data_IF_253417697554
#
_entry.id   IF_253417697554
#
_cell.length_a   1.000
_cell.length_b   1.000
_cell.length_c   1.000
_cell.angle_alpha   90.00
_cell.angle_beta   90.00
_cell.angle_gamma   90.00
#
_symmetry.space_group_name_H-M   'P 1'
#
loop_
_entity.id
_entity.type
_entity.pdbx_description
1 polymer ?
#
# COMPACT_ATOMS: atom_id res chain seq x y z
N UNK A 1 -45.15 -45.45 -11.88
CA UNK A 1 -45.49 -44.51 -13.17
C UNK A 1 -46.51 -43.77 -13.01
N UNK A 2 -46.29 -42.54 -14.50
CA UNK A 2 -45.41 -41.56 -14.19
C UNK A 2 -46.24 -40.20 -14.06
N UNK A 3 -45.68 -39.39 -13.55
CA UNK A 3 -44.72 -38.15 -13.94
C UNK A 3 -45.63 -36.94 -14.32
N UNK A 4 -45.50 -35.71 -13.65
CA UNK A 4 -45.78 -34.25 -14.43
C UNK A 4 -45.35 -33.05 -13.70
N UNK A 5 -44.03 -32.77 -13.70
CA UNK A 5 -43.34 -31.83 -13.90
C UNK A 5 -44.19 -29.92 -13.48
N UNK A 6 -44.23 -29.53 -12.38
CA UNK A 6 -42.63 -28.60 -11.87
C UNK A 6 -42.28 -27.83 -13.22
N UNK A 7 -42.72 -26.56 -13.09
CA UNK A 7 -41.83 -25.44 -13.01
C UNK A 7 -43.07 -24.03 -12.48
N UNK A 8 -42.06 -23.00 -12.03
CA UNK A 8 -42.32 -22.15 -11.30
C UNK A 8 -42.47 -22.11 -10.08
N UNK A 9 -40.79 -21.55 -9.64
CA UNK A 9 -40.83 -19.91 -9.09
C UNK A 9 -39.56 -19.99 -8.38
N UNK A 10 -38.41 -19.51 -9.46
CA UNK A 10 -36.74 -19.54 -8.84
C UNK A 10 -36.87 -17.96 -8.81
N UNK A 11 -37.46 -17.19 -7.67
CA UNK A 11 -37.34 -15.75 -7.71
C UNK A 11 -36.24 -15.75 -6.52
N UNK A 12 -34.81 -15.49 -7.19
CA UNK A 12 -33.74 -15.38 -6.25
C UNK A 12 -33.50 -14.09 -5.85
N UNK A 13 -34.43 -13.47 -5.04
CA UNK A 13 -34.17 -12.07 -4.43
C UNK A 13 -32.71 -11.87 -4.37
N UNK A 14 -31.63 -11.43 -5.14
CA UNK A 14 -30.25 -11.31 -5.15
C UNK A 14 -30.54 -9.44 -4.30
N UNK A 15 -30.43 -9.51 -2.48
CA UNK A 15 -30.46 -8.87 -1.81
C UNK A 15 -28.66 -8.22 -2.11
N UNK A 16 -28.75 -6.31 -2.70
CA UNK A 16 -27.67 -5.52 -2.73
C UNK A 16 -27.50 -5.99 -1.33
N UNK A 17 -26.50 -6.78 -0.56
CA UNK A 17 -25.30 -6.41 0.60
C UNK A 17 -24.93 -5.17 -0.12
N UNK A 18 -25.43 -4.20 0.29
CA UNK A 18 -24.23 -2.65 0.83
C UNK A 18 -23.53 -2.96 1.38
N UNK A 19 -22.61 -3.81 1.97
CA UNK A 19 -21.57 -3.76 2.68
C UNK A 19 -20.82 -2.02 3.09
N UNK A 20 -21.58 -1.54 3.82
CA UNK A 20 -21.34 -0.24 4.70
C UNK A 20 -20.14 -0.89 5.33
N UNK A 21 -19.16 -0.10 4.68
CA UNK A 21 -17.02 -0.53 5.30
C UNK A 21 -17.41 0.41 6.38
N UNK A 22 -17.54 -1.12 7.74
CA UNK A 22 -17.20 -0.36 8.98
C UNK A 22 -15.73 -0.44 8.95
N UNK A 23 -15.06 0.84 9.38
CA UNK A 23 -13.70 1.23 9.44
C UNK A 23 -13.26 -0.08 10.43
N UNK A 24 -12.04 -0.83 10.33
CA UNK A 24 -11.49 -1.47 11.20
C UNK A 24 -11.28 -0.87 12.50
N UNK A 25 -11.17 -0.97 13.61
CA UNK A 25 -11.16 -0.55 14.40
C UNK A 25 -9.28 -0.03 14.72
N UNK A 26 -9.09 1.24 15.00
CA UNK A 26 -7.35 1.44 14.44
C UNK A 26 -6.85 0.25 16.00
N UNK A 27 -6.04 -0.32 15.33
CA UNK A 27 -4.70 -1.09 16.48
C UNK A 27 -4.43 -0.12 17.29
N UNK A 28 -4.75 -0.04 18.28
CA UNK A 28 -3.34 0.75 19.38
C UNK A 28 -2.28 1.13 19.51
N UNK A 29 -1.97 2.08 18.93
CA UNK A 29 -0.57 2.09 18.51
C UNK A 29 0.13 2.56 17.45
N UNK A 30 -0.82 2.68 16.24
CA UNK A 30 -0.53 2.94 14.92
C UNK A 30 0.38 4.36 14.69
N UNK A 31 0.33 4.76 13.57
CA UNK A 31 0.97 6.18 13.32
C UNK A 31 0.03 7.10 13.07
N UNK A 32 0.02 8.08 13.13
CA UNK A 32 -0.87 8.98 12.56
C UNK A 32 -0.91 9.21 11.09
N UNK A 33 -1.54 8.60 9.98
CA UNK A 33 -1.50 9.15 8.96
C UNK A 33 -2.99 9.74 8.12
N UNK A 34 -2.71 11.00 7.39
CA UNK A 34 -3.95 11.76 7.06
C UNK A 34 -4.18 10.90 5.65
N UNK A 35 -5.92 11.19 5.53
CA UNK A 35 -6.50 10.24 4.87
C UNK A 35 -5.38 11.04 3.15
N UNK A 36 -5.96 12.16 3.06
CA UNK A 36 -4.76 12.75 2.47
C UNK A 36 -3.46 12.54 1.66
N UNK A 37 -2.86 11.66 2.23
CA UNK A 37 -1.48 11.01 2.43
C UNK A 37 -1.80 9.79 1.97
N UNK A 38 -2.98 8.76 2.50
CA UNK A 38 -2.80 7.68 1.81
C UNK A 38 -3.77 7.08 0.70
N UNK A 39 -4.91 8.26 0.29
CA UNK A 39 -6.01 8.52 -0.74
C UNK A 39 -4.54 9.16 -1.60
N UNK A 40 -3.88 9.58 -1.82
CA UNK A 40 -3.15 9.79 -2.73
C UNK A 40 -1.96 9.30 -3.40
N UNK A 41 -1.71 7.87 -2.71
CA UNK A 41 -0.89 6.47 -3.32
C UNK A 41 -1.72 5.46 -3.49
N UNK A 42 -3.04 5.28 -2.94
CA UNK A 42 -3.46 4.26 -2.45
C UNK A 42 -5.21 4.25 -3.08
N UNK A 43 -5.31 3.49 -3.78
CA UNK A 43 -7.26 3.56 -3.66
C UNK A 43 -7.69 3.31 -2.37
N UNK A 44 -9.18 3.71 -1.98
CA UNK A 44 -9.95 4.16 -1.05
C UNK A 44 -10.42 2.55 -1.05
N UNK A 45 -10.54 1.38 -2.00
CA UNK A 45 -11.09 0.28 -1.82
C UNK A 45 -9.69 -0.89 -1.13
N UNK A 46 -8.47 -0.10 -1.05
CA UNK A 46 -7.61 -0.52 -0.25
C UNK A 46 -7.55 -0.20 0.70
N UNK A 47 -8.34 0.91 1.79
CA UNK A 47 -8.20 0.95 3.10
C UNK A 47 -8.32 -0.06 4.11
N UNK A 48 -8.62 -1.35 3.79
CA UNK A 48 -8.76 -2.59 4.99
C UNK A 48 -6.92 -2.60 5.40
N UNK A 49 -6.13 -2.09 4.41
CA UNK A 49 -4.84 -2.61 5.06
C UNK A 49 -4.36 -1.34 5.71
N UNK A 50 -4.72 -0.55 5.91
CA UNK A 50 -4.53 0.91 6.68
C UNK A 50 -3.90 0.53 8.00
N UNK A 51 -4.68 -0.53 8.64
CA UNK A 51 -4.30 -0.80 9.84
C UNK A 51 -3.10 -1.47 10.42
N UNK A 52 -2.90 -2.52 9.23
CA UNK A 52 -1.92 -3.28 9.41
C UNK A 52 -0.17 -2.12 8.70
N UNK A 53 -0.33 -1.49 7.92
CA UNK A 53 0.40 -0.73 7.55
C UNK A 53 1.20 0.36 8.51
N UNK A 54 -0.25 1.33 9.45
CA UNK A 54 0.24 1.96 10.07
C UNK A 54 0.68 1.35 11.52
N UNK A 55 0.25 0.34 12.02
CA UNK A 55 0.86 -0.44 12.75
C UNK A 55 2.17 -0.81 12.83
N UNK A 56 2.83 -1.26 11.47
CA UNK A 56 4.12 -1.90 11.06
C UNK A 56 4.75 -0.36 11.29
N UNK A 57 4.64 0.59 10.94
CA UNK A 57 5.23 2.03 10.42
C UNK A 57 5.87 2.37 11.92
N UNK A 58 4.81 2.11 13.12
CA UNK A 58 4.85 2.93 14.16
C UNK A 58 6.07 1.92 15.14
N UNK A 59 5.73 0.60 14.82
CA UNK A 59 6.38 -0.71 15.18
C UNK A 59 8.31 -0.26 15.08
N UNK A 60 8.10 0.35 13.85
CA UNK A 60 9.30 0.34 13.42
C UNK A 60 9.69 1.92 13.52
N UNK A 61 9.39 3.07 13.74
CA UNK A 61 9.59 4.41 14.73
C UNK A 61 9.95 5.00 13.07
N UNK A 62 8.53 4.93 12.18
CA UNK A 62 8.63 5.12 10.32
C UNK A 62 7.01 6.94 10.62
N UNK A 63 7.04 6.96 12.05
CA UNK A 63 5.86 8.05 12.01
C UNK A 63 5.90 9.47 11.52
N UNK A 64 6.94 9.93 11.26
CA UNK A 64 7.24 11.35 11.22
C UNK A 64 6.77 11.47 9.55
N UNK A 65 6.59 12.79 9.26
CA UNK A 65 5.64 12.90 7.54
C UNK A 65 6.10 12.03 6.67
N UNK A 66 7.96 12.62 6.75
CA UNK A 66 8.73 12.02 5.99
C UNK A 66 8.60 10.82 5.48
N UNK A 67 9.42 9.96 7.09
CA UNK A 67 9.45 8.38 7.10
C UNK A 67 8.15 7.78 6.72
N UNK A 68 7.21 8.18 6.72
CA UNK A 68 5.94 7.49 6.65
C UNK A 68 5.06 7.63 4.95
N UNK A 69 5.80 8.95 4.66
CA UNK A 69 5.55 9.56 2.95
C UNK A 69 6.15 8.38 1.95
N UNK A 70 7.66 8.19 2.23
CA UNK A 70 8.32 7.63 1.80
C UNK A 70 8.15 5.95 2.02
N UNK A 71 7.75 5.43 2.71
CA UNK A 71 7.25 4.11 3.41
C UNK A 71 5.72 3.64 2.55
N UNK A 72 5.03 5.17 2.83
CA UNK A 72 3.63 4.64 1.71
C UNK A 72 4.06 4.68 0.10
N UNK A 73 4.82 5.53 -0.37
CA UNK A 73 5.21 6.03 -1.52
C UNK A 73 6.10 4.89 -2.19
N UNK A 74 6.91 3.71 -1.15
CA UNK A 74 7.95 2.69 -1.89
C UNK A 74 6.76 1.44 -1.93
N UNK A 75 5.75 1.27 -1.02
CA UNK A 75 4.83 0.21 -0.53
C UNK A 75 4.14 -0.12 -2.34
N UNK A 76 3.53 1.26 -1.91
CA UNK A 76 2.29 1.70 -3.39
C UNK A 76 3.26 1.50 -4.97
N UNK A 77 4.38 1.28 -4.95
CA UNK A 77 5.33 1.40 -6.19
C UNK A 77 5.49 0.00 -6.16
N UNK A 78 6.24 -0.85 -5.04
CA UNK A 78 6.56 -2.32 -5.18
C UNK A 78 5.21 -2.83 -5.50
N UNK A 79 4.03 -2.45 -4.72
CA UNK A 79 2.72 -3.74 -4.77
C UNK A 79 1.68 -3.17 -5.86
N UNK A 80 2.14 -2.07 -7.20
CA UNK A 80 1.48 -1.32 -7.96
C UNK A 80 0.03 -1.01 -7.01
N UNK A 81 0.56 0.06 -5.78
CA UNK A 81 -0.45 0.35 -4.71
C UNK A 81 -1.75 -0.36 -4.17
N UNK A 82 -1.19 -1.82 -4.07
CA UNK A 82 -1.64 -2.37 -2.94
C UNK A 82 -2.57 -3.48 -3.69
N UNK A 83 -2.28 -3.97 -4.71
CA UNK A 83 -2.82 -5.14 -5.85
C UNK A 83 -2.55 -6.38 -6.09
N UNK A 84 -0.95 -6.10 -5.82
CA UNK A 84 0.02 -7.04 -5.90
C UNK A 84 0.50 -6.95 -5.08
N UNK A 85 0.86 -8.71 -4.62
CA UNK A 85 1.79 -8.90 -3.26
C UNK A 85 2.96 -9.77 -3.80
N UNK A 86 2.80 -10.67 -5.10
CA UNK A 86 3.53 -11.71 -5.16
C UNK A 86 4.37 -11.05 -6.98
N UNK A 87 5.65 -11.10 -6.66
CA UNK A 87 6.45 -10.70 -7.76
C UNK A 87 7.12 -12.42 -8.31
N UNK A 88 5.98 -12.49 -9.89
CA UNK A 88 6.33 -13.86 -10.40
C UNK A 88 7.59 -14.42 -10.76
N UNK A 89 8.38 -12.66 -11.35
CA UNK A 89 10.00 -13.30 -11.87
C UNK A 89 10.98 -13.77 -11.09
N UNK A 90 10.65 -13.60 -9.72
CA UNK A 90 12.06 -13.59 -8.71
C UNK A 90 11.53 -14.61 -7.67
N UNK A 91 10.02 -14.41 -7.48
CA UNK A 91 9.43 -15.65 -6.18
C UNK A 91 8.75 -14.28 -5.16
N UNK A 92 9.51 -12.65 -5.56
CA UNK A 92 9.60 -11.86 -4.07
C UNK A 92 7.82 -11.84 -3.78
N UNK A 93 7.88 -11.19 -2.32
CA UNK A 93 6.23 -11.63 -1.64
C UNK A 93 6.39 -10.34 -0.57
N UNK A 94 5.16 -9.92 -1.05
CA UNK A 94 4.49 -8.96 0.78
C UNK A 94 4.71 -7.62 0.18
N UNK A 95 4.60 -6.51 1.15
CA UNK A 95 4.75 -5.09 1.05
C UNK A 95 5.72 -4.20 -0.15
N UNK A 96 7.05 -5.42 0.04
CA UNK A 96 8.24 -4.88 -0.71
C UNK A 96 8.35 -5.82 -1.83
N UNK A 97 7.48 -6.66 -2.02
CA UNK A 97 8.40 -7.91 -3.23
C UNK A 97 9.32 -8.13 -2.73
N UNK A 98 9.81 -8.33 -1.27
CA UNK A 98 11.37 -9.15 -1.10
C UNK A 98 11.41 -10.51 -1.28
N UNK A 99 12.70 -10.54 -2.57
CA UNK A 99 12.95 -12.01 -2.88
C UNK A 99 12.88 -13.12 -1.32
N UNK A 100 12.81 -14.34 -2.40
CA UNK A 100 12.84 -15.39 -1.05
C UNK A 100 14.28 -16.04 -0.68
N UNK A 101 15.19 -15.34 -0.62
CA UNK A 101 16.53 -15.55 -0.50
C UNK A 101 17.14 -14.65 0.95
N UNK A 102 15.95 -13.41 0.86
CA UNK A 102 16.40 -12.45 2.18
C UNK A 102 15.08 -13.06 3.11
N UNK A 103 14.58 -14.05 2.95
CA UNK A 103 13.08 -14.55 4.38
C UNK A 103 13.99 -15.21 4.90
N UNK A 104 14.92 -16.05 5.35
CA UNK A 104 15.37 -16.39 6.61
C UNK A 104 16.14 -15.51 7.15
N UNK A 105 16.33 -14.40 6.73
CA UNK A 105 17.25 -13.25 7.82
C UNK A 105 15.56 -12.64 8.70
N UNK A 106 14.70 -12.16 7.42
CA UNK A 106 13.43 -11.70 8.26
C UNK A 106 12.58 -12.21 9.12
N UNK A 107 12.51 -13.47 8.91
CA UNK A 107 12.24 -14.43 9.74
C UNK A 107 12.66 -14.73 10.82
N UNK A 108 14.01 -15.30 11.31
CA UNK A 108 15.04 -14.87 12.15
C UNK A 108 14.80 -13.77 13.08
N UNK A 109 14.96 -12.67 12.36
CA UNK A 109 14.80 -11.11 13.25
C UNK A 109 13.14 -10.68 13.98
N UNK A 110 12.49 -11.13 12.89
CA UNK A 110 10.89 -11.19 13.75
C UNK A 110 10.05 -11.89 14.39
N UNK A 111 11.23 -13.21 14.51
CA UNK A 111 10.56 -14.51 15.39
C UNK A 111 9.42 -15.26 14.83
N UNK A 112 9.08 -15.30 13.51
CA UNK A 112 8.53 -15.91 12.08
C UNK A 112 8.67 -17.51 12.17
N UNK A 113 7.78 -18.10 12.29
CA UNK A 113 8.02 -19.34 11.97
C UNK A 113 8.68 -19.88 10.54
N UNK A 114 9.36 -20.57 10.43
CA UNK A 114 10.46 -20.64 9.16
C UNK A 114 9.58 -22.25 8.76
N UNK A 115 9.55 -22.70 7.28
CA UNK A 115 9.44 -23.92 7.14
C UNK A 115 9.40 -24.52 5.17
N UNK A 116 8.71 -24.71 4.76
CA UNK A 116 8.88 -25.00 3.29
C UNK A 116 8.86 -23.35 2.59
N UNK A 117 9.15 -23.17 1.33
CA UNK A 117 8.90 -22.11 0.22
C UNK A 117 7.40 -21.83 0.95
N UNK A 118 6.39 -22.58 0.30
CA UNK A 118 5.40 -22.44 0.26
C UNK A 118 4.58 -21.73 2.01
N UNK A 119 5.09 -22.13 3.01
CA UNK A 119 4.80 -21.80 4.01
C UNK A 119 5.23 -20.64 4.04
N UNK A 120 6.16 -20.03 3.97
CA UNK A 120 7.32 -18.63 4.31
C UNK A 120 6.37 -18.00 2.95
N UNK A 121 6.26 -17.96 1.84
CA UNK A 121 4.96 -17.35 1.38
C UNK A 121 3.96 -17.13 1.57
N UNK A 122 3.23 -17.89 2.39
CA UNK A 122 1.77 -17.72 3.27
C UNK A 122 2.12 -17.09 4.17
N UNK A 123 3.13 -17.40 4.72
CA UNK A 123 3.37 -15.45 6.10
C UNK A 123 3.91 -14.89 5.12
N UNK A 124 4.61 -14.48 4.58
CA UNK A 124 4.84 -12.80 3.81
C UNK A 124 3.47 -12.51 3.09
N UNK A 125 2.21 -13.13 2.55
CA UNK A 125 1.41 -12.59 2.28
C UNK A 125 0.18 -12.16 3.01
N UNK A 126 0.69 -13.06 4.40
CA UNK A 126 -0.55 -12.14 5.65
C UNK A 126 0.12 -10.60 5.64
N UNK A 127 -0.94 -9.93 5.83
CA UNK A 127 -0.81 -8.50 6.06
C UNK A 127 -0.45 -8.03 6.98
N UNK A 128 -0.51 -8.20 8.16
CA UNK A 128 0.11 -8.26 9.82
C UNK A 128 1.47 -8.46 9.37
N UNK A 129 2.11 -9.44 8.95
CA UNK A 129 3.43 -9.53 8.31
C UNK A 129 4.03 -9.06 7.72
N UNK A 130 3.27 -8.63 6.58
CA UNK A 130 4.21 -8.47 5.21
C UNK A 130 4.45 -6.88 5.28
N UNK A 131 3.60 -6.06 6.01
CA UNK A 131 4.13 -4.97 6.32
C UNK A 131 5.23 -4.68 7.19
N UNK A 132 4.89 -5.42 8.32
CA UNK A 132 6.13 -5.65 9.29
C UNK A 132 7.31 -5.91 8.31
N UNK A 133 7.39 -6.70 7.92
CA UNK A 133 8.53 -7.21 6.88
C UNK A 133 9.26 -5.99 6.21
N UNK A 134 8.74 -5.29 5.89
CA UNK A 134 8.64 -3.71 5.20
C UNK A 134 9.49 -2.90 6.03
N UNK A 135 8.55 -2.81 7.15
CA UNK A 135 8.64 -1.81 8.40
C UNK A 135 10.25 -2.40 8.57
N UNK A 136 10.89 -3.55 8.95
CA UNK A 136 11.79 -4.11 9.47
C UNK A 136 13.07 -4.22 8.14
N UNK A 137 12.38 -4.13 7.24
CA UNK A 137 13.46 -3.64 6.51
C UNK A 137 14.21 -2.04 6.07
N UNK A 138 12.95 -1.35 5.86
CA UNK A 138 13.47 -0.03 6.19
C UNK A 138 14.30 -0.11 7.26
N UNK A 139 14.36 -0.16 8.49
CA UNK A 139 15.06 0.07 9.65
C UNK A 139 16.29 -0.42 10.04
N UNK A 140 16.46 -2.24 9.40
CA UNK A 140 17.74 -2.88 9.98
C UNK A 140 17.74 -3.84 8.85
N UNK A 141 16.87 -4.50 8.21
CA UNK A 141 16.52 -5.97 7.37
C UNK A 141 18.08 -5.44 6.02
N UNK A 142 17.90 -3.95 5.27
CA UNK A 142 18.45 -3.81 4.39
C UNK A 142 19.96 -3.49 5.05
N UNK A 143 20.05 -3.08 6.46
CA UNK A 143 21.37 -2.98 6.89
C UNK A 143 22.19 -4.08 7.21
N UNK A 144 21.59 -5.53 7.47
CA UNK A 144 21.89 -6.38 7.80
C UNK A 144 22.47 -7.22 6.59
N UNK A 145 21.76 -7.17 5.40
CA UNK A 145 22.27 -7.96 4.00
C UNK A 145 22.53 -7.08 2.93
N UNK A 146 22.62 -5.83 3.14
CA UNK A 146 23.26 -4.92 2.41
C UNK A 146 24.83 -4.22 2.43
N UNK A 147 24.65 -4.05 4.33
CA UNK A 147 25.60 -3.47 4.67
C UNK A 147 25.53 -1.59 5.62
N UNK A 148 26.24 -1.35 5.80
CA UNK A 148 26.33 -0.28 7.02
C UNK A 148 25.72 1.00 5.98
N UNK A 149 25.83 1.15 4.68
CA UNK A 149 25.12 2.34 3.91
C UNK A 149 23.37 1.55 3.89
N UNK A 150 23.06 0.76 4.41
CA UNK A 150 21.14 0.81 4.42
C UNK A 150 21.33 0.87 5.23
N UNK A 151 21.66 0.50 6.46
CA UNK A 151 21.61 0.58 8.14
C UNK A 151 20.78 1.58 8.35
N UNK A 152 19.19 1.34 8.73
CA UNK A 152 18.14 2.31 9.11
C UNK A 152 17.91 3.35 7.95
N UNK A 153 17.42 3.61 6.66
CA UNK A 153 17.82 3.72 5.52
C UNK A 153 16.29 4.86 5.88
N UNK A 154 15.57 4.43 6.14
CA UNK A 154 14.58 4.90 6.70
C UNK A 154 14.53 5.97 7.58
N UNK A 155 15.72 6.48 8.06
CA UNK A 155 15.99 8.09 8.62
C UNK A 155 15.99 8.50 7.78
N UNK A 156 16.94 8.65 6.52
CA UNK A 156 17.76 9.24 6.03
C UNK A 156 16.33 10.34 5.41
N UNK A 157 15.19 9.88 4.97
CA UNK A 157 13.83 10.54 5.05
C UNK A 157 13.49 12.15 5.89
N UNK A 158 14.39 11.90 7.10
CA UNK A 158 14.27 13.23 7.78
C UNK A 158 14.94 14.30 7.27
N UNK A 159 16.21 13.90 6.09
CA UNK A 159 16.73 15.20 5.19
C UNK A 159 15.73 15.81 4.24
N UNK A 160 14.62 15.25 4.17
CA UNK A 160 13.70 15.69 2.98
C UNK A 160 13.24 17.04 3.53
N UNK A 161 12.91 17.83 2.29
CA UNK A 161 12.21 19.18 2.30
C UNK A 161 11.10 19.50 1.27
N UNK A 162 10.01 19.83 1.94
CA UNK A 162 9.32 20.45 0.89
C UNK A 162 10.12 20.89 -0.67
N UNK A 163 9.24 20.34 -1.69
CA UNK A 163 9.82 20.81 -2.70
C UNK A 163 9.91 19.79 -4.17
N UNK A 164 10.89 19.72 -5.21
CA UNK A 164 11.39 19.01 -5.98
C UNK A 164 11.66 17.93 -5.65
N UNK A 165 11.54 16.36 -5.93
CA UNK A 165 11.47 15.25 -5.40
C UNK A 165 12.57 14.49 -6.64
N UNK A 166 12.38 14.93 -7.56
CA UNK A 166 13.65 14.28 -8.72
C UNK A 166 14.90 15.13 -9.47
N UNK A 167 15.18 16.20 -8.25
CA UNK A 167 16.29 16.85 -8.26
C UNK A 167 16.75 17.05 -6.84
N UNK A 168 18.21 17.27 -6.93
CA UNK A 168 18.59 18.16 -5.83
C UNK A 168 18.71 17.29 -4.38
N UNK A 169 18.79 17.88 -3.66
CA UNK A 169 18.80 16.74 -2.44
C UNK A 169 18.32 15.55 -1.95
N UNK A 170 16.90 16.53 -2.33
CA UNK A 170 15.66 15.21 -2.28
C UNK A 170 15.66 13.98 -3.19
N UNK A 171 16.10 13.93 -4.30
CA UNK A 171 16.62 13.39 -5.24
C UNK A 171 17.49 12.22 -4.80
N UNK A 172 19.08 13.24 -4.40
CA UNK A 172 20.08 12.26 -3.82
C UNK A 172 19.66 11.42 -2.25
N UNK A 173 19.05 11.62 -1.30
CA UNK A 173 18.42 11.08 -0.50
C UNK A 173 17.18 9.82 -0.93
N UNK A 174 16.76 10.16 -1.75
CA UNK A 174 15.64 9.16 -2.41
C UNK A 174 16.26 8.14 -3.14
N UNK A 175 16.82 8.65 -3.68
CA UNK A 175 17.99 7.45 -4.31
C UNK A 175 19.10 6.84 -3.92
N UNK A 176 19.27 7.27 -3.00
CA UNK A 176 20.17 6.24 -1.57
C UNK A 176 19.22 5.66 -1.42
N UNK A 177 18.04 6.08 -0.80
CA UNK A 177 17.55 4.51 -0.46
C UNK A 177 16.60 3.64 -1.16
N UNK A 178 16.47 4.00 -2.57
CA UNK A 178 16.19 3.17 -3.73
C UNK A 178 16.88 2.16 -4.07
N UNK A 179 18.11 2.44 -4.07
CA UNK A 179 19.64 1.64 -3.51
C UNK A 179 19.46 0.58 -2.51
N UNK A 180 18.51 0.64 -1.25
CA UNK A 180 18.10 0.06 -0.74
C UNK A 180 17.29 -1.25 -0.19
N UNK A 181 16.33 -0.55 -1.53
CA UNK A 181 14.99 -1.30 -1.79
C UNK A 181 15.34 -1.87 -2.96
N UNK A 182 15.76 -2.01 -3.76
CA UNK A 182 15.94 -2.16 -5.55
C UNK A 182 17.21 -2.77 -5.70
N UNK A 183 18.37 -2.48 -5.03
CA UNK A 183 19.65 -3.13 -4.83
C UNK A 183 20.58 -2.24 -5.42
N UNK A 184 21.92 -2.60 -6.06
CA UNK A 184 22.57 -1.98 -6.85
C UNK A 184 22.22 -1.62 -8.27
N UNK A 185 21.83 -0.37 -9.11
CA UNK A 185 21.41 -0.73 -10.69
C UNK A 185 20.69 0.36 -10.91
N UNK A 186 20.58 0.04 -12.25
CA UNK A 186 19.73 1.62 -13.21
C UNK A 186 17.90 0.95 -12.61
N UNK A 187 17.48 1.41 -12.11
CA UNK A 187 16.06 1.27 -11.43
C UNK A 187 15.15 1.89 -12.28
N UNK A 188 14.50 1.13 -13.53
CA UNK A 188 13.17 1.93 -14.38
C UNK A 188 12.30 2.54 -14.16
N UNK A 189 12.06 1.82 -12.45
CA UNK A 189 10.88 2.20 -11.36
C UNK A 189 11.13 3.24 -10.67
N UNK A 190 12.29 3.93 -10.45
CA UNK A 190 12.92 5.10 -9.66
C UNK A 190 11.82 6.23 -10.31
N UNK A 191 11.70 6.90 -11.20
CA UNK A 191 10.75 7.87 -11.39
C UNK A 191 8.72 7.79 -11.11
N UNK A 192 8.72 6.67 -10.81
CA UNK A 192 7.21 6.46 -10.36
C UNK A 192 7.11 6.55 -8.88
N UNK A 193 8.70 5.83 -7.91
CA UNK A 193 8.58 5.56 -7.07
C UNK A 193 8.94 7.19 -6.24
N UNK A 194 9.69 7.99 -6.79
CA UNK A 194 9.66 9.40 -6.47
C UNK A 194 8.53 9.99 -6.63
N UNK A 195 7.45 10.12 -7.55
CA UNK A 195 6.20 10.60 -7.89
C UNK A 195 5.24 10.19 -6.95
N UNK A 196 5.60 8.66 -6.74
CA UNK A 196 4.26 8.33 -5.12
C UNK A 196 4.58 8.67 -4.14
N UNK A 197 5.91 9.06 -3.46
CA UNK A 197 6.55 9.54 -2.62
C UNK A 197 6.37 11.10 -2.09
N UNK A 198 6.72 12.18 -3.26
CA UNK A 198 6.31 12.89 -3.31
C UNK A 198 4.62 12.98 -3.28
N UNK A 199 3.73 12.66 -3.67
CA UNK A 199 2.18 12.51 -3.70
C UNK A 199 2.12 12.62 -2.38
N UNK A 200 2.44 11.59 -2.03
CA UNK A 200 2.23 10.74 -0.33
C UNK A 200 2.73 12.08 0.27
N UNK A 201 3.69 12.98 0.33
CA UNK A 201 4.54 13.80 1.21
C UNK A 201 3.57 15.08 1.25
N UNK A 202 3.16 15.54 0.00
CA UNK A 202 2.38 16.38 -0.45
C UNK A 202 0.56 16.14 0.54
N UNK A 203 0.41 14.87 0.76
CA UNK A 203 -0.60 14.53 1.36
C UNK A 203 -0.69 15.42 2.83
N UNK A 204 0.47 14.83 3.33
CA UNK A 204 0.64 15.75 4.74
C UNK A 204 0.98 17.03 4.87
N UNK A 205 1.55 17.66 3.77
CA UNK A 205 1.86 18.84 3.87
C UNK A 205 0.75 19.91 3.46
N UNK A 206 -0.78 19.46 3.03
CA UNK A 206 -2.23 19.73 2.73
C UNK A 206 -3.23 20.53 3.91
N UNK A 207 -2.25 19.11 4.99
CA UNK A 207 -3.36 19.26 6.20
C UNK A 207 -2.47 20.59 7.47
N UNK A 208 -1.77 20.51 6.99
CA UNK A 208 -0.74 22.11 7.90
C UNK A 208 -1.19 23.56 7.18
N UNK A 209 -1.51 23.22 5.54
CA UNK A 209 -2.27 24.79 4.86
C UNK A 209 -3.67 24.97 5.27
N UNK A 210 -4.40 23.79 5.64
CA UNK A 210 -5.66 23.98 6.02
C UNK A 210 -6.11 24.23 7.65
N UNK A 211 -4.91 23.71 8.35
CA UNK A 211 -4.98 23.90 9.69
C UNK A 211 -4.98 25.26 10.51
N UNK A 212 -3.79 25.82 9.57
CA UNK A 212 -3.37 27.40 9.73
C UNK A 212 -4.92 28.37 8.60
N UNK A 213 -5.35 28.12 9.22
CA UNK A 213 -6.45 29.46 8.89
C UNK A 213 -6.26 30.78 10.14
N UNK A 214 -5.76 31.93 9.81
CA UNK A 214 -5.41 33.26 10.77
C UNK A 214 -5.94 33.21 11.62
N UNK A 215 -5.02 32.93 12.75
CA UNK A 215 -5.55 33.62 13.96
C UNK A 215 -4.92 35.47 13.86
N UNK A 216 -6.02 35.80 13.03
CA UNK A 216 -5.98 37.42 13.09
C UNK A 216 -6.67 37.39 14.80
N UNK A 217 -5.79 38.19 15.26
CA UNK A 217 -5.99 39.31 16.90
C UNK A 217 -7.18 39.52 17.05
N UNK A 218 -8.75 39.14 17.08
CA UNK A 218 -9.96 39.95 17.82
C UNK A 218 -10.08 39.96 19.45
N UNK A 219 -9.88 40.13 19.74
CA UNK A 219 -10.05 40.52 21.61
C UNK A 219 -11.59 40.24 22.21
N UNK A 220 -11.44 39.78 23.40
CA UNK A 220 -12.62 39.65 24.27
C UNK A 220 -14.08 39.11 23.78
N UNK A 221 -15.02 39.18 24.47
CA UNK A 221 -15.38 38.51 25.84
C UNK A 221 -16.20 37.10 26.03
N UNK A 222 -16.33 36.37 26.88
CA UNK A 222 -17.55 35.85 27.73
C UNK A 222 -17.65 34.36 27.35
N UNK A 223 -17.40 33.83 28.96
CA UNK A 223 -17.84 32.52 29.05
C UNK A 223 -18.87 31.71 28.56
N UNK A 224 -18.70 30.24 28.87
CA UNK A 224 -19.63 29.17 29.34
C UNK A 224 -20.29 28.44 27.96
N UNK A 225 -21.16 27.34 28.69
CA UNK A 225 -20.84 26.15 29.35
C UNK A 225 -20.49 24.94 28.82
N UNK A 226 -19.52 23.74 29.25
CA UNK A 226 -19.43 22.66 29.72
C UNK A 226 -20.87 21.95 29.23
N UNK A 227 -20.57 20.75 28.05
CA UNK A 227 -22.33 20.13 28.10
C UNK A 227 -20.56 18.29 27.91
N UNK A 228 -20.86 17.27 28.77
CA UNK A 228 -20.30 16.25 29.00
C UNK A 228 -21.25 15.13 28.16
N UNK A 229 -21.14 14.59 27.59
CA UNK A 229 -21.95 13.29 26.80
C UNK A 229 -21.98 12.08 27.68
N UNK A 230 -22.38 11.53 28.27
CA UNK A 230 -22.31 10.26 28.75
C UNK A 230 -22.86 9.41 27.82
N UNK A 231 -22.13 8.14 27.19
CA UNK A 231 -22.89 7.15 26.75
C UNK A 231 -22.78 5.51 27.07
N UNK A 232 -23.63 4.78 27.45
CA UNK A 232 -22.75 3.92 28.13
C UNK A 232 -22.56 2.46 27.38
N UNK A 233 -21.52 1.75 28.44
CA UNK A 233 -21.11 0.65 27.50
C UNK A 233 -21.96 -0.91 27.12
N UNK A 234 -22.78 -1.11 25.97
CA UNK A 234 -22.74 -2.73 26.11
C UNK A 234 -22.03 -3.68 25.58
N UNK A 235 -22.09 -4.83 25.80
CA UNK A 235 -21.40 -5.80 25.73
C UNK A 235 -20.85 -6.37 23.75
N UNK A 236 -20.07 -6.17 23.50
CA UNK A 236 -19.85 -6.35 22.06
C UNK A 236 -19.84 -7.56 21.51
N UNK A 237 -20.08 -8.48 20.80
CA UNK A 237 -20.15 -9.72 20.70
C UNK A 237 -18.36 -10.04 19.54
N UNK A 238 -17.78 -11.21 19.00
CA UNK A 238 -16.98 -11.04 18.30
C UNK A 238 -16.88 -11.16 16.87
N UNK A 239 -16.42 -10.19 16.60
CA UNK A 239 -16.06 -10.27 14.78
C UNK A 239 -15.69 -11.21 14.38
N UNK A 240 -16.19 -11.98 13.23
CA UNK A 240 -15.69 -13.21 12.10
C UNK A 240 -14.64 -12.38 11.83
N UNK A 241 -13.24 -13.58 10.92
CA UNK A 241 -12.41 -12.90 10.19
C UNK A 241 -12.84 -12.46 8.92
N UNK A 242 -12.56 -11.57 7.97
CA UNK A 242 -12.54 -11.28 6.77
C UNK A 242 -12.04 -12.73 5.99
N UNK A 243 -12.52 -12.67 4.62
CA UNK A 243 -12.19 -13.77 3.77
C UNK A 243 -10.65 -13.94 3.46
N UNK A 244 -9.61 -14.13 3.79
CA UNK A 244 -8.77 -14.80 3.25
C UNK A 244 -9.33 -15.20 1.74
N UNK A 245 -9.21 -14.95 0.88
CA UNK A 245 -9.36 -15.20 -0.59
C UNK A 245 -7.93 -15.38 -1.12
N UNK A 246 -7.35 -16.75 -0.91
CA UNK A 246 -6.01 -17.26 -0.72
C UNK A 246 -5.53 -16.74 -2.63
N UNK A 247 -4.69 -15.90 -2.49
CA UNK A 247 -4.10 -15.16 -3.95
C UNK A 247 -3.74 -16.42 -4.81
N UNK A 248 -4.47 -17.14 -5.84
CA UNK A 248 -3.80 -17.83 -6.32
C UNK A 248 -2.16 -17.64 -6.57
N UNK A 249 -1.62 -18.54 -6.62
CA UNK A 249 0.35 -18.92 -6.93
C UNK A 249 -0.10 -19.14 -8.27
N UNK A 250 0.79 -17.50 -8.75
CA UNK A 250 1.26 -17.63 -10.12
C UNK A 250 2.55 -17.92 -11.11
N UNK A 251 2.03 -19.22 -11.06
CA UNK A 251 3.31 -19.72 -11.78
C UNK A 251 2.54 -19.30 -13.10
N UNK A 252 3.07 -17.38 -13.54
CA UNK A 252 2.92 -17.21 -15.16
C UNK A 252 4.47 -17.26 -15.72
N UNK A 253 4.03 -18.21 -16.78
CA UNK A 253 5.52 -18.01 -17.80
C UNK A 253 5.60 -16.56 -18.49
N UNK A 254 6.66 -16.35 -19.08
CA UNK A 254 6.57 -15.05 -19.58
C UNK A 254 5.45 -14.83 -20.47
N UNK A 255 5.19 -13.79 -20.96
CA UNK A 255 3.91 -13.57 -22.00
C UNK A 255 4.52 -13.93 -23.07
N UNK A 256 3.47 -14.09 -23.87
CA UNK A 256 3.43 -14.31 -25.46
C UNK A 256 3.90 -13.03 -26.63
N UNK A 257 3.54 -11.89 -25.75
CA UNK A 257 4.12 -10.40 -26.28
C UNK A 257 5.72 -10.57 -26.27
N UNK A 258 6.32 -10.07 -27.53
CA UNK A 258 7.58 -10.37 -27.66
C UNK A 258 8.80 -10.09 -26.70
N UNK A 259 10.13 -10.16 -26.93
CA UNK A 259 11.17 -9.48 -26.15
C UNK A 259 10.79 -8.24 -25.29
N UNK A 260 10.87 -7.55 -24.68
CA UNK A 260 11.39 -6.65 -24.02
C UNK A 260 11.94 -5.51 -24.78
N UNK A 261 12.52 -5.46 -26.21
CA UNK A 261 13.46 -4.97 -27.05
C UNK A 261 12.86 -3.51 -26.53
N UNK A 262 14.15 -2.32 -26.24
CA UNK A 262 14.22 -1.44 -26.11
C UNK A 262 13.55 -0.98 -24.82
N UNK A 263 12.93 -1.57 -23.61
CA UNK A 263 12.76 -1.50 -22.10
C UNK A 263 13.86 -1.44 -21.16
N UNK A 264 14.06 -1.00 -20.24
CA UNK A 264 14.88 -1.58 -19.42
C UNK A 264 14.60 -2.39 -18.35
N UNK A 265 15.35 -3.10 -17.54
CA UNK A 265 14.98 -3.67 -16.55
C UNK A 265 14.01 -3.23 -15.42
N UNK A 266 12.83 -4.14 -14.97
CA UNK A 266 11.81 -3.27 -13.93
C UNK A 266 11.42 -1.91 -14.61
N UNK A 267 11.36 -2.07 -16.01
CA UNK A 267 10.07 -1.07 -17.09
C UNK A 267 8.49 -1.84 -16.97
N UNK A 268 7.75 -1.06 -16.55
CA UNK A 268 6.52 -0.97 -16.31
C UNK A 268 5.59 -0.52 -17.38
N UNK A 269 4.47 -1.39 -18.05
CA UNK A 269 3.62 -1.37 -19.05
C UNK A 269 2.14 -2.27 -19.08
N UNK A 270 1.11 -1.29 -19.31
CA UNK A 270 -0.04 -1.57 -19.88
C UNK A 270 -0.01 -2.75 -21.35
N UNK A 271 0.20 -4.49 -20.69
CA UNK A 271 -0.18 -5.30 -21.59
C UNK A 271 -1.39 -4.77 -22.98
N UNK A 272 -0.96 -5.51 -23.97
CA UNK A 272 -2.37 -5.31 -25.13
C UNK A 272 -4.01 -5.77 -24.07
N UNK A 273 -3.60 -7.21 -23.79
CA UNK A 273 -4.27 -7.42 -22.60
C UNK A 273 -5.24 -6.68 -21.61
N UNK A 274 -4.35 -5.50 -21.22
CA UNK A 274 -5.23 -5.00 -20.32
C UNK A 274 -4.71 -4.98 -18.90
N UNK A 275 -4.23 -6.18 -18.76
CA UNK A 275 -2.76 -6.64 -17.51
C UNK A 275 -1.71 -5.10 -17.71
N UNK A 276 -1.31 -5.16 -16.25
CA UNK A 276 0.15 -4.48 -16.07
C UNK A 276 1.64 -5.72 -16.39
N UNK A 277 2.53 -5.69 -16.78
CA UNK A 277 3.87 -6.24 -17.41
C UNK A 277 5.03 -5.29 -16.65
N UNK A 278 5.90 -6.26 -16.77
CA UNK A 278 7.36 -5.89 -16.25
C UNK A 278 8.40 -6.63 -17.13
N UNK A 279 9.19 -5.70 -17.22
CA UNK A 279 10.34 -6.00 -18.16
C UNK A 279 11.66 -7.05 -17.24
N UNK A 280 11.96 -7.98 -17.24
CA UNK A 280 12.97 -9.11 -16.77
C UNK A 280 13.73 -9.55 -17.39
N UNK A 281 15.05 -9.30 -17.29
CA UNK A 281 15.81 -9.91 -17.77
C UNK A 281 15.94 -10.15 -19.96
N UNK A 282 15.04 -9.08 -20.17
CA UNK A 282 14.64 -9.33 -21.41
C UNK A 282 13.47 -10.12 -21.77
N UNK A 283 12.46 -10.25 -20.94
CA UNK A 283 11.43 -10.99 -20.98
C UNK A 283 10.65 -10.14 -20.10
N UNK A 284 9.11 -10.07 -20.81
CA UNK A 284 7.89 -9.29 -20.55
C UNK A 284 7.06 -10.73 -19.21
N UNK A 285 6.97 -10.28 -18.15
CA UNK A 285 6.14 -10.75 -17.02
C UNK A 285 4.77 -10.30 -16.63
N UNK A 286 3.70 -10.87 -16.81
CA UNK A 286 2.61 -10.22 -16.49
C UNK A 286 2.45 -10.31 -15.04
N UNK A 287 1.30 -9.19 -14.36
CA UNK A 287 1.06 -9.65 -13.24
C UNK A 287 -0.38 -9.87 -13.59
N UNK A 288 -1.25 -11.20 -12.60
CA UNK A 288 -2.89 -10.95 -12.49
C UNK A 288 -3.29 -9.75 -12.42
N UNK A 289 -4.63 -9.44 -13.45
CA UNK A 289 -4.99 -8.44 -13.45
C UNK A 289 -6.12 -8.41 -12.01
N UNK A 290 -5.90 -7.91 -11.36
CA UNK A 290 -6.92 -7.76 -9.96
C UNK A 290 -8.92 -7.45 -10.95
N UNK A 291 -9.67 -8.04 -10.04
CA UNK A 291 -11.11 -7.83 -10.53
C UNK A 291 -11.47 -6.31 -10.49
N UNK A 292 -11.87 -6.01 -11.59
CA UNK A 292 -12.65 -4.63 -11.39
C UNK A 292 -11.28 -3.16 -11.57
N UNK A 293 -9.94 -3.41 -11.93
CA UNK A 293 -9.57 -2.73 -12.50
C UNK A 293 -9.06 -3.11 -14.08
N UNK A 294 -8.41 -1.93 -14.52
CA UNK A 294 -7.78 -1.50 -15.63
C UNK A 294 -6.34 -1.39 -15.50
N UNK A 295 -5.14 -1.41 -16.19
CA UNK A 295 -3.77 -1.52 -16.72
C UNK A 295 -3.78 0.31 -17.23
N UNK A 296 -4.03 1.59 -16.51
CA UNK A 296 -3.42 2.85 -17.39
C UNK A 296 -1.99 3.71 -17.19
N UNK A 297 -2.08 4.13 -18.10
CA UNK A 297 -0.61 5.06 -18.22
C UNK A 297 -1.18 6.26 -17.56
N UNK A 298 -0.21 6.62 -16.22
CA UNK A 298 -0.26 8.12 -15.30
C UNK A 298 1.06 8.59 -14.92
N UNK A 299 1.45 9.55 -15.67
CA UNK A 299 2.19 10.61 -15.44
C UNK A 299 3.74 9.49 -15.89
N UNK A 300 3.50 9.09 -17.29
CA UNK A 300 4.22 8.05 -17.85
C UNK A 300 4.68 6.41 -17.39
N UNK A 301 3.75 6.29 -16.24
CA UNK A 301 3.91 5.01 -15.24
C UNK A 301 2.63 4.23 -15.30
N UNK A 302 2.90 3.18 -15.80
CA UNK A 302 1.65 2.20 -16.09
C UNK A 302 1.50 1.85 -14.52
N UNK A 303 0.17 1.09 -14.54
CA UNK A 303 -0.38 1.02 -13.49
C UNK A 303 -1.66 0.25 -13.34
N UNK A 304 -2.42 -0.43 -12.23
CA UNK A 304 -4.15 -0.82 -12.16
C UNK A 304 -4.15 0.25 -11.70
N UNK A 305 -5.73 0.87 -12.27
CA UNK A 305 -6.38 1.12 -11.31
C UNK A 305 -7.75 1.21 -11.46
N UNK A 306 -8.51 1.14 -10.39
CA UNK A 306 -10.16 0.36 -10.27
C UNK A 306 -10.69 1.62 -11.54
N UNK A 307 -11.45 0.99 -12.42
CA UNK A 307 -12.97 1.53 -13.67
C UNK A 307 -13.69 2.82 -12.43
N UNK A 308 -14.06 3.78 -12.60
CA UNK A 308 -14.48 4.84 -11.40
C UNK A 308 -15.63 4.23 -11.43
N UNK A 309 -16.47 3.39 -11.38
CA UNK A 309 -17.88 3.18 -10.86
C UNK A 309 -18.44 3.46 -9.49
N UNK A 310 -17.01 2.99 -8.52
CA UNK A 310 -16.99 3.77 -7.25
C UNK A 310 -16.43 5.00 -6.40
N UNK A 311 -16.22 6.17 -7.59
CA UNK A 311 -15.30 7.19 -6.86
C UNK A 311 -16.42 8.59 -6.81
N UNK A 312 -17.33 8.30 -7.49
CA UNK A 312 -18.41 9.70 -7.42
C UNK A 312 -19.30 9.45 -6.15
N UNK A 313 -19.50 8.02 -5.61
CA UNK A 313 -19.81 7.75 -4.42
C UNK A 313 -19.10 8.08 -3.59
N UNK A 314 -17.88 8.37 -3.03
CA UNK A 314 -16.91 8.10 -2.05
C UNK A 314 -17.07 10.41 -2.17
N UNK A 315 -16.86 10.33 -2.94
CA UNK A 315 -16.89 12.11 -2.44
C UNK A 315 -17.71 13.09 -2.18
N UNK A 316 -19.24 12.43 -2.50
CA UNK A 316 -20.18 12.99 -2.04
C UNK A 316 -20.38 12.49 -0.31
N UNK A 317 -19.67 11.31 0.18
CA UNK A 317 -19.99 11.82 1.39
C UNK A 317 -18.76 12.42 2.25
N UNK A 318 -17.98 13.03 1.61
CA UNK A 318 -16.75 13.70 2.32
C UNK A 318 -17.37 14.82 2.98
N UNK A 319 -17.80 13.98 4.44
CA UNK A 319 -17.67 14.58 5.64
C UNK A 319 -16.09 15.02 6.24
N UNK A 320 -15.65 16.06 6.53
CA UNK A 320 -14.29 17.02 6.98
C UNK A 320 -13.52 16.04 8.46
N UNK A 321 -14.23 14.26 8.42
CA UNK A 321 -13.55 13.79 9.82
C UNK A 321 -12.48 13.43 9.17
N UNK A 322 -11.33 13.43 10.12
CA UNK A 322 -9.99 12.91 10.89
C UNK A 322 -10.82 11.53 10.66
N UNK A 323 -9.95 10.18 9.92
CA UNK A 323 -9.93 9.09 10.67
C UNK A 323 -9.51 9.16 12.27
N UNK A 324 -11.16 9.82 13.16
CA UNK A 324 -10.40 9.87 14.33
C UNK A 324 -10.09 8.13 14.68
N UNK A 325 -8.98 7.75 15.41
CA UNK A 325 -8.58 6.24 15.71
C UNK A 325 -9.24 6.31 17.57
#
# INVERSE_FOLDING_TARGET
MPALHSILSALVLIALVASSFTTAAPVAGGCNVPNSAFTSVFESTNAGYFPYLSAAAAEFGLCTDARMAVFLGTISHETARLTIFQQPADGGAGAIHMIPSNWPQAFSDLGLAKGSHEQMLAIMLDPKTMFRVAGWWFTKGAGTIMGTRCNNFGALADGLAAGDFTSGNNFNILNTMNTCVFGGGYDAGLPQRLSLIAKAYAGYQGRRRCGRRQHSTSTTDGPAPTSTPTHPNGPQKPVKDLPTTGAPAPTQAPSTEGACGGSANGSMQCAASGALRQCVNGAWYEFPKPAGTKCQVVDGNAMYYFEAQSYEAAQKDGDDGQWHG
#
